data_IF_581913964925
#
_entry.id   IF_581913964925
#
_cell.length_a   1.000
_cell.length_b   1.000
_cell.length_c   1.000
_cell.angle_alpha   90.00
_cell.angle_beta   90.00
_cell.angle_gamma   90.00
#
_symmetry.space_group_name_H-M   'P 1'
#
loop_
_entity.id
_entity.type
_entity.pdbx_description
1 polymer ?
#
# COMPACT_ATOMS: atom_id res chain seq x y z
N UNK A 1 -30.26 14.54 -67.86
CA UNK A 1 -30.17 13.76 -66.61
C UNK A 1 -28.92 13.19 -67.09
N UNK A 2 -27.61 13.34 -67.16
CA UNK A 2 -26.69 12.63 -67.59
C UNK A 2 -25.77 12.71 -66.98
N UNK A 3 -25.58 13.67 -65.76
CA UNK A 3 -24.48 13.77 -64.63
C UNK A 3 -24.50 12.91 -63.33
N UNK A 4 -25.84 12.44 -62.97
CA UNK A 4 -26.12 11.23 -61.66
C UNK A 4 -25.41 9.90 -62.13
N UNK A 5 -25.50 9.17 -63.61
CA UNK A 5 -24.79 7.90 -63.76
C UNK A 5 -23.51 8.11 -63.12
N UNK A 6 -22.82 9.11 -63.64
CA UNK A 6 -21.42 9.05 -63.16
C UNK A 6 -21.01 8.59 -61.65
N UNK A 7 -21.93 9.55 -60.59
CA UNK A 7 -21.41 9.77 -59.47
C UNK A 7 -21.70 7.84 -58.39
N UNK A 8 -22.59 7.77 -58.94
CA UNK A 8 -22.84 6.14 -58.98
C UNK A 8 -22.02 4.91 -59.10
N UNK A 9 -21.53 5.23 -60.31
CA UNK A 9 -20.45 4.42 -60.62
C UNK A 9 -19.29 4.09 -60.23
N UNK A 10 -18.65 5.48 -59.56
CA UNK A 10 -17.42 5.82 -58.94
C UNK A 10 -17.73 4.96 -57.10
N UNK A 11 -19.06 5.63 -56.77
CA UNK A 11 -19.47 5.09 -55.37
C UNK A 11 -19.02 3.36 -55.02
N UNK A 12 -19.88 2.88 -56.27
CA UNK A 12 -20.12 1.26 -56.52
C UNK A 12 -18.06 0.75 -56.63
N UNK A 13 -17.41 1.30 -57.39
CA UNK A 13 -16.34 0.81 -57.52
C UNK A 13 -15.19 1.28 -56.56
N UNK A 14 -15.07 2.21 -56.15
CA UNK A 14 -14.38 2.96 -54.42
C UNK A 14 -15.15 1.23 -53.23
N UNK A 15 -16.50 1.22 -53.22
CA UNK A 15 -17.28 0.06 -52.29
C UNK A 15 -16.69 -1.11 -52.86
N UNK A 16 -16.30 -1.92 -53.58
CA UNK A 16 -15.64 -2.81 -54.38
C UNK A 16 -14.30 -3.28 -54.15
N UNK A 17 -13.48 -1.79 -54.12
CA UNK A 17 -12.31 -1.88 -53.83
C UNK A 17 -12.32 -1.84 -52.42
N UNK A 18 -12.68 -1.63 -51.34
CA UNK A 18 -12.40 -1.32 -49.77
C UNK A 18 -13.35 -3.02 -49.76
N UNK A 19 -13.71 -3.45 -50.15
CA UNK A 19 -14.24 -5.04 -49.89
C UNK A 19 -13.26 -6.42 -50.14
N UNK A 20 -12.07 -5.54 -50.89
CA UNK A 20 -11.36 -6.43 -51.76
C UNK A 20 -9.77 -6.87 -51.16
N UNK A 21 -10.17 -5.31 -50.05
CA UNK A 21 -8.67 -5.60 -49.41
C UNK A 21 -8.56 -6.23 -48.68
N UNK A 22 -7.33 -7.20 -48.72
CA UNK A 22 -6.79 -8.41 -47.63
C UNK A 22 -6.71 -7.72 -46.24
N UNK A 23 -7.17 -8.44 -45.33
CA UNK A 23 -6.56 -8.31 -43.61
C UNK A 23 -4.97 -8.41 -43.82
N UNK A 24 -4.46 -7.35 -43.57
CA UNK A 24 -3.76 -6.98 -43.20
C UNK A 24 -2.55 -7.76 -41.80
N UNK A 25 -2.21 -8.75 -41.71
CA UNK A 25 -1.27 -8.85 -40.71
C UNK A 25 -0.88 -7.99 -39.97
N UNK A 26 -1.88 -7.67 -39.12
CA UNK A 26 -0.80 -6.50 -37.61
C UNK A 26 0.13 -7.25 -37.08
N UNK A 27 1.66 -6.61 -36.81
CA UNK A 27 2.45 -7.10 -36.21
C UNK A 27 2.31 -6.84 -35.03
N UNK A 28 1.42 -6.44 -34.49
CA UNK A 28 1.25 -6.41 -33.08
C UNK A 28 0.85 -7.67 -32.62
N UNK A 29 1.21 -8.72 -32.78
CA UNK A 29 1.66 -10.20 -31.85
C UNK A 29 2.48 -10.16 -31.48
N UNK A 30 2.68 -9.78 -30.24
CA UNK A 30 3.41 -10.13 -29.13
C UNK A 30 3.32 -10.99 -29.05
N UNK A 31 4.31 -12.21 -29.27
CA UNK A 31 4.54 -13.54 -28.69
C UNK A 31 5.46 -13.82 -28.38
N UNK A 32 5.51 -12.92 -27.08
CA UNK A 32 6.79 -13.21 -25.76
C UNK A 32 6.41 -14.35 -25.65
N UNK A 33 7.26 -15.35 -25.52
CA UNK A 33 6.88 -16.58 -24.79
C UNK A 33 6.40 -16.14 -23.18
N UNK A 34 5.50 -16.51 -22.85
CA UNK A 34 5.35 -16.54 -21.18
C UNK A 34 6.23 -17.39 -20.73
N UNK A 35 7.57 -17.14 -20.58
CA UNK A 35 8.46 -18.15 -19.61
C UNK A 35 8.34 -18.15 -18.35
N UNK A 36 7.22 -17.51 -17.28
CA UNK A 36 7.26 -17.06 -16.55
C UNK A 36 5.68 -17.80 -15.93
N UNK A 37 5.79 -18.88 -15.82
CA UNK A 37 4.60 -19.58 -15.17
C UNK A 37 5.43 -19.59 -13.65
N UNK A 38 4.16 -19.17 -12.85
CA UNK A 38 4.07 -19.15 -11.54
C UNK A 38 2.67 -19.24 -10.70
N UNK A 39 2.52 -19.45 -9.12
CA UNK A 39 1.51 -19.06 -8.55
C UNK A 39 1.48 -17.85 -7.99
N UNK A 40 0.69 -16.55 -8.72
CA UNK A 40 0.50 -15.89 -7.81
C UNK A 40 -0.64 -15.60 -6.94
N UNK A 41 -0.26 -15.71 -5.32
CA UNK A 41 -1.74 -14.70 -4.66
C UNK A 41 -1.64 -13.59 -4.79
N UNK A 42 -2.39 -12.67 -5.05
CA UNK A 42 -3.22 -11.19 -5.00
C UNK A 42 -3.80 -11.57 -3.84
N UNK A 43 -3.61 -10.07 -3.01
CA UNK A 43 -4.25 -10.11 -2.13
C UNK A 43 -4.12 -8.63 -1.47
N UNK A 44 -4.27 -8.85 -0.36
CA UNK A 44 -4.13 -7.91 0.69
C UNK A 44 -3.33 -7.99 1.74
N UNK A 45 -2.61 -6.94 2.68
CA UNK A 45 -2.04 -6.89 3.79
C UNK A 45 -2.91 -6.31 4.75
N UNK A 46 -3.56 -7.12 5.08
CA UNK A 46 -4.24 -6.29 6.63
C UNK A 46 -3.43 -5.42 7.36
N UNK A 47 -3.85 -4.73 7.87
CA UNK A 47 -3.50 -3.76 9.07
C UNK A 47 -3.36 -4.02 10.14
N UNK A 48 -2.54 -4.01 11.38
CA UNK A 48 -2.74 -4.33 12.83
C UNK A 48 -4.00 -3.26 13.17
N UNK A 49 -5.00 -3.57 14.31
CA UNK A 49 -5.96 -3.20 14.90
C UNK A 49 -4.94 -3.14 16.00
N UNK A 50 -5.14 -1.97 16.31
CA UNK A 50 -4.75 -1.32 17.84
C UNK A 50 -6.05 -1.55 18.72
N UNK A 51 -4.81 -2.53 19.90
CA UNK A 51 -5.43 -2.47 21.55
C UNK A 51 -5.58 -2.11 22.58
N UNK A 52 -4.35 -1.16 22.92
CA UNK A 52 -3.91 -0.09 23.98
C UNK A 52 -2.58 0.21 24.00
N UNK A 53 -2.65 1.51 24.33
CA UNK A 53 -1.48 2.24 24.91
C UNK A 53 -1.51 2.20 26.05
N UNK A 54 -0.40 1.72 26.83
CA UNK A 54 -0.41 1.86 28.30
C UNK A 54 1.07 2.50 29.10
N UNK A 55 0.78 3.76 29.54
CA UNK A 55 2.34 4.14 30.46
C UNK A 55 2.62 3.16 31.62
N UNK A 56 4.07 2.52 31.16
CA UNK A 56 4.74 1.58 31.57
C UNK A 56 6.27 2.19 32.82
N UNK A 57 5.61 2.86 33.82
CA UNK A 57 6.43 3.79 34.73
C UNK A 57 6.64 5.27 34.43
N UNK A 58 7.92 6.02 34.71
CA UNK A 58 8.50 7.20 33.72
C UNK A 58 9.12 7.05 32.59
N UNK A 59 8.27 7.48 31.92
CA UNK A 59 8.50 7.49 30.14
C UNK A 59 8.68 6.36 29.26
N UNK A 60 7.97 5.43 30.03
CA UNK A 60 8.04 4.39 28.93
C UNK A 60 6.43 3.43 28.84
N UNK A 61 6.22 3.76 26.96
CA UNK A 61 5.18 3.40 26.89
C UNK A 61 5.11 2.07 25.90
N UNK A 62 3.96 1.11 26.15
CA UNK A 62 3.53 0.12 25.51
C UNK A 62 2.34 0.43 24.94
N UNK A 63 3.08 -0.24 23.37
CA UNK A 63 1.84 -0.29 22.17
C UNK A 63 1.65 -1.52 22.46
N UNK A 64 0.03 -1.73 22.32
CA UNK A 64 -0.27 -3.21 21.93
C UNK A 64 -1.48 -2.99 20.99
N UNK A 65 -1.46 -4.26 19.90
CA UNK A 65 -1.94 -4.18 18.98
C UNK A 65 -2.30 -5.85 18.44
N UNK A 66 -3.52 -5.91 18.09
CA UNK A 66 -4.06 -7.17 17.42
C UNK A 66 -3.36 -7.47 16.43
N UNK A 67 -3.09 -8.53 15.86
CA UNK A 67 -3.40 -9.23 14.62
C UNK A 67 -4.30 -9.58 13.64
N UNK A 68 -4.13 -8.77 12.71
CA UNK A 68 -5.76 -9.39 11.81
C UNK A 68 -5.64 -10.65 11.39
N UNK A 69 -7.04 -10.90 11.09
CA UNK A 69 -6.99 -12.43 10.15
C UNK A 69 -7.56 -12.13 8.90
N UNK A 70 -6.89 -12.94 8.38
CA UNK A 70 -7.40 -12.87 6.80
C UNK A 70 -6.22 -12.37 5.71
N UNK A 71 -6.52 -12.09 4.76
CA UNK A 71 -5.56 -11.74 3.88
C UNK A 71 -3.94 -12.47 3.25
N UNK A 72 -3.32 -11.77 2.81
CA UNK A 72 -1.92 -12.32 2.70
C UNK A 72 -1.49 -12.20 3.83
N UNK A 73 -0.45 -13.50 4.13
CA UNK A 73 0.17 -13.82 5.04
C UNK A 73 1.45 -12.56 5.30
N UNK A 74 1.61 -12.12 6.88
CA UNK A 74 2.26 -10.70 6.89
C UNK A 74 3.50 -11.57 7.32
N UNK A 75 4.50 -10.87 6.71
CA UNK A 75 6.07 -11.32 7.24
C UNK A 75 6.85 -10.40 8.20
N UNK A 76 6.16 -9.53 8.85
CA UNK A 76 6.60 -8.59 9.70
C UNK A 76 5.57 -7.20 10.00
N UNK A 77 5.95 -6.29 10.91
CA UNK A 77 5.70 -5.40 11.36
C UNK A 77 6.47 -4.01 11.02
N UNK A 78 6.35 -2.56 10.34
CA UNK A 78 7.32 -1.74 10.35
C UNK A 78 6.52 -0.16 11.22
N UNK A 79 7.59 -0.34 11.68
CA UNK A 79 7.22 1.14 13.37
C UNK A 79 8.36 2.21 12.53
N UNK A 80 7.64 3.48 13.00
CA UNK A 80 8.37 4.76 12.93
C UNK A 80 7.80 5.55 14.27
N UNK A 81 8.65 6.62 14.47
CA UNK A 81 8.27 7.31 16.01
C UNK A 81 9.00 8.60 15.38
N UNK A 82 7.74 9.47 15.29
CA UNK A 82 7.72 11.05 14.78
C UNK A 82 7.72 11.73 15.31
N UNK A 83 7.77 13.03 15.72
CA UNK A 83 7.57 14.30 16.52
C UNK A 83 7.31 15.22 15.34
N UNK A 84 6.01 15.39 14.90
CA UNK A 84 5.39 16.40 14.04
C UNK A 84 6.05 15.66 12.38
N UNK A 85 6.91 16.02 11.59
CA UNK A 85 7.74 16.07 10.48
C UNK A 85 8.84 15.05 10.37
N UNK A 86 9.25 15.51 11.85
CA UNK A 86 11.39 14.37 12.03
C UNK A 86 10.73 13.33 12.62
N UNK A 87 11.18 12.35 11.99
CA UNK A 87 11.65 11.06 12.56
C UNK A 87 12.35 11.36 13.55
N UNK A 88 12.12 10.29 14.48
CA UNK A 88 12.65 10.16 16.24
C UNK A 88 13.49 9.12 16.19
N UNK A 89 13.13 8.07 15.77
CA UNK A 89 13.44 6.50 15.96
C UNK A 89 12.77 5.74 14.51
N UNK A 90 13.41 4.88 14.37
CA UNK A 90 13.00 3.74 13.20
C UNK A 90 13.24 4.29 11.36
N UNK A 91 12.64 4.02 10.47
CA UNK A 91 11.87 2.75 10.13
C UNK A 91 12.47 1.64 11.44
N UNK A 92 12.24 0.50 11.69
CA UNK A 92 12.49 -0.58 12.07
C UNK A 92 11.26 -1.76 12.52
N UNK A 93 11.62 -2.45 11.49
CA UNK A 93 11.65 -3.79 11.61
C UNK A 93 11.20 -5.18 12.88
N UNK A 94 9.83 -5.38 13.03
CA UNK A 94 9.14 -6.24 14.16
C UNK A 94 8.69 -7.63 13.60
N UNK A 95 9.15 -8.79 14.42
CA UNK A 95 8.45 -10.33 13.59
C UNK A 95 7.36 -10.05 13.62
N UNK A 96 6.90 -11.14 12.42
CA UNK A 96 5.50 -11.20 12.25
C UNK A 96 4.67 -12.09 13.19
N UNK A 97 5.09 -12.04 14.64
CA UNK A 97 4.03 -12.24 15.64
C UNK A 97 4.27 -11.24 16.71
N UNK A 98 5.29 -10.67 16.57
CA UNK A 98 5.11 -9.46 17.37
C UNK A 98 3.37 -8.83 17.93
N UNK A 99 2.96 -8.35 18.97
CA UNK A 99 1.85 -7.72 19.62
C UNK A 99 2.07 -6.47 20.34
N UNK A 100 2.98 -6.42 20.38
CA UNK A 100 3.54 -5.04 21.07
C UNK A 100 5.32 -4.72 21.24
N UNK A 101 4.82 -2.92 20.85
CA UNK A 101 6.44 -2.76 21.20
C UNK A 101 6.50 -1.53 22.30
N UNK A 102 7.66 -1.48 23.15
CA UNK A 102 7.62 -0.48 24.27
C UNK A 102 8.64 0.68 23.41
N UNK A 103 8.27 1.85 23.72
CA UNK A 103 8.97 2.95 23.58
C UNK A 103 9.60 3.64 24.65
N UNK A 104 10.91 4.09 25.09
CA UNK A 104 11.23 5.02 25.76
C UNK A 104 11.78 5.97 25.95
N UNK A 105 11.74 6.49 27.21
CA UNK A 105 11.77 8.08 27.33
C UNK A 105 12.66 8.99 26.60
N UNK A 106 13.85 8.38 26.35
CA UNK A 106 14.72 9.46 25.68
C UNK A 106 14.39 9.69 24.23
N UNK A 107 13.78 8.72 23.82
CA UNK A 107 12.88 8.95 22.19
C UNK A 107 11.82 10.08 22.48
N UNK A 108 11.12 9.53 23.40
CA UNK A 108 9.81 10.82 24.11
C UNK A 108 10.28 12.27 25.14
N UNK A 109 10.87 12.77 24.24
CA UNK A 109 11.11 14.26 25.21
C UNK A 109 9.89 14.82 25.02
N UNK A 110 9.73 15.80 25.53
CA UNK A 110 8.77 17.18 26.18
C UNK A 110 7.85 17.60 24.41
N UNK A 111 6.70 16.98 24.21
CA UNK A 111 5.62 17.27 23.23
C UNK A 111 4.96 15.91 22.57
N UNK A 112 4.10 16.15 21.44
CA UNK A 112 3.65 15.13 21.02
C UNK A 112 4.42 14.25 20.33
N UNK A 113 4.25 13.19 19.76
CA UNK A 113 5.12 12.02 19.53
C UNK A 113 4.00 11.04 19.08
N UNK A 114 4.13 10.74 17.42
CA UNK A 114 3.11 9.65 17.00
C UNK A 114 3.95 8.70 16.90
N UNK A 115 3.79 7.73 16.82
CA UNK A 115 4.11 6.21 16.45
C UNK A 115 3.40 5.62 15.27
N UNK A 116 4.14 5.51 14.02
CA UNK A 116 3.13 5.06 12.83
C UNK A 116 3.73 3.26 13.11
N UNK A 117 2.63 2.39 12.61
CA UNK A 117 2.97 0.66 12.45
C UNK A 117 2.29 0.40 11.12
N UNK A 118 2.59 -0.56 10.61
CA UNK A 118 2.68 -0.83 9.43
C UNK A 118 2.49 -2.82 9.27
N UNK A 119 2.05 -3.01 8.90
CA UNK A 119 1.79 -4.41 8.55
C UNK A 119 2.70 -4.57 6.97
N UNK A 120 3.67 -5.56 7.01
CA UNK A 120 4.92 -5.88 5.95
C UNK A 120 4.54 -7.66 5.51
N UNK A 121 3.89 -7.36 4.03
CA UNK A 121 3.85 -9.14 3.44
C UNK A 121 4.59 -9.27 2.31
N UNK A 122 4.70 -10.60 1.73
CA UNK A 122 5.51 -10.95 0.62
C UNK A 122 5.35 -10.01 -0.55
N UNK A 123 6.81 -10.29 -0.92
CA UNK A 123 7.25 -8.79 -1.79
C UNK A 123 6.88 -7.20 -1.63
N UNK A 124 7.59 -7.20 -0.40
CA UNK A 124 6.99 -5.76 -0.47
C UNK A 124 5.91 -5.07 -0.22
N UNK A 125 4.86 -6.13 0.05
CA UNK A 125 3.64 -5.69 0.40
C UNK A 125 3.19 -4.08 1.45
N UNK A 126 2.94 -3.44 1.89
CA UNK A 126 2.52 -2.43 2.89
C UNK A 126 0.88 -2.79 2.96
N UNK A 127 0.12 -2.62 4.83
CA UNK A 127 -0.75 -2.51 4.92
C UNK A 127 -0.76 -0.87 4.11
N UNK A 128 -2.59 -0.48 5.19
CA UNK A 128 -2.41 0.98 5.38
C UNK A 128 -1.71 1.24 6.87
N UNK A 129 -1.25 2.50 7.26
CA UNK A 129 -0.96 2.64 8.72
C UNK A 129 -1.64 2.45 9.36
N UNK A 130 -1.89 2.46 10.43
CA UNK A 130 -2.10 2.79 11.97
C UNK A 130 -0.77 4.02 12.70
N UNK A 131 -1.66 4.67 13.47
CA UNK A 131 -0.90 5.51 14.01
C UNK A 131 -1.12 5.66 15.51
N UNK A 132 -0.43 5.94 16.88
CA UNK A 132 -0.67 6.15 18.18
C UNK A 132 0.29 7.38 18.38
N UNK A 133 -0.40 8.27 19.29
CA UNK A 133 0.43 9.18 20.17
C UNK A 133 0.51 9.33 21.55
N UNK A 134 1.91 9.94 21.86
CA UNK A 134 2.34 9.95 23.22
C UNK A 134 2.21 11.54 23.09
N UNK A 135 1.31 12.12 24.70
CA UNK A 135 1.75 13.71 24.52
C UNK A 135 2.66 13.51 25.84
N UNK A 136 3.69 14.58 26.18
CA UNK A 136 4.02 14.41 27.57
C UNK A 136 4.20 16.04 27.74
N UNK A 137 3.62 16.22 28.94
CA UNK A 137 3.36 18.01 29.78
C UNK A 137 4.05 17.88 30.77
N UNK A 138 5.32 18.67 30.74
CA UNK A 138 6.26 18.92 31.84
C UNK A 138 5.79 18.82 33.10
N UNK A 139 4.62 18.82 33.43
CA UNK A 139 3.88 19.07 34.98
C UNK A 139 2.81 18.41 35.18
N UNK A 140 1.68 18.08 33.71
CA UNK A 140 0.62 17.67 34.33
C UNK A 140 0.47 16.33 33.87
N UNK A 141 1.08 15.45 33.86
CA UNK A 141 1.20 13.69 33.19
C UNK A 141 1.62 14.01 31.73
N UNK A 142 1.97 12.59 31.26
CA UNK A 142 2.21 12.03 30.02
C UNK A 142 1.29 11.09 30.10
N UNK A 143 0.07 11.33 29.05
CA UNK A 143 -0.92 10.88 28.21
C UNK A 143 -0.79 9.59 26.98
N UNK A 144 -1.28 8.64 26.91
CA UNK A 144 -1.13 8.01 25.06
C UNK A 144 -2.73 7.60 24.72
N UNK A 145 -2.56 7.81 23.95
CA UNK A 145 -3.64 7.17 22.87
C UNK A 145 -3.33 6.68 21.45
N UNK A 146 -4.63 5.71 21.26
CA UNK A 146 -4.37 4.84 19.83
C UNK A 146 -5.70 5.53 19.19
#
# INVERSE_FOLDING_TARGET
>A
MKRRHLAVTGLLACAAALAAAPPQPTTAAWAFPEYASGSFEAGTVLPPTWVSCVRNGVGTFIFTWANPVGGVPRTGYEWTLSRGTQVISGPTTESATATSLTVTAGLVSLGDTTLTLTATGPGQWTSPSITGSISSVLILGTSCSV
#
